data_IF_101272648405
#
_entry.id   IF_101272648405
#
_cell.length_a   1.000
_cell.length_b   1.000
_cell.length_c   1.000
_cell.angle_alpha   90.00
_cell.angle_beta   90.00
_cell.angle_gamma   90.00
#
_symmetry.space_group_name_H-M   'P 1'
#
loop_
_entity.id
_entity.type
_entity.pdbx_description
1 polymer ?
#
# COMPACT_ATOMS: atom_id res chain seq x y z
N UNK A 1 -0.97 -20.19 -0.62
CA UNK A 1 -0.05 -20.46 -1.70
C UNK A 1 -0.66 -21.43 -2.91
N UNK A 2 -1.16 -22.79 -3.09
CA UNK A 2 -1.38 -23.69 -4.10
C UNK A 2 -2.17 -22.85 -5.27
N UNK A 3 -2.47 -21.70 -5.37
CA UNK A 3 -3.82 -20.94 -6.47
C UNK A 3 -2.67 -20.09 -6.83
N UNK A 4 -2.18 -19.55 -5.64
CA UNK A 4 -0.68 -18.64 -6.53
C UNK A 4 0.03 -19.30 -7.07
N UNK A 5 0.66 -19.87 -7.19
CA UNK A 5 1.73 -21.25 -7.88
C UNK A 5 1.39 -21.58 -9.14
N UNK A 6 -0.23 -21.91 -8.69
CA UNK A 6 -1.23 -22.84 -10.12
C UNK A 6 -1.24 -21.46 -11.49
N UNK A 7 -1.76 -20.35 -10.93
CA UNK A 7 -2.12 -19.39 -11.28
C UNK A 7 -0.61 -18.74 -12.24
N UNK A 8 0.50 -18.30 -11.21
CA UNK A 8 2.26 -18.32 -11.79
C UNK A 8 2.34 -19.01 -13.12
N UNK A 9 2.39 -20.74 -12.54
CA UNK A 9 2.53 -21.71 -13.39
C UNK A 9 1.74 -21.69 -15.01
N UNK A 10 0.67 -21.24 -14.76
CA UNK A 10 -0.19 -21.02 -16.16
C UNK A 10 -0.01 -19.93 -16.79
N UNK A 11 0.57 -18.87 -16.15
CA UNK A 11 1.13 -17.34 -16.43
C UNK A 11 2.49 -17.75 -17.30
N UNK A 12 3.15 -18.27 -16.81
CA UNK A 12 4.45 -18.83 -17.39
C UNK A 12 4.30 -19.60 -18.30
N UNK A 13 3.41 -20.61 -18.82
CA UNK A 13 3.19 -21.17 -19.99
C UNK A 13 2.72 -20.65 -21.30
N UNK A 14 2.11 -19.31 -21.23
CA UNK A 14 1.54 -17.95 -22.59
C UNK A 14 2.54 -16.87 -22.49
N UNK A 15 3.54 -17.21 -21.40
CA UNK A 15 4.44 -15.41 -21.27
C UNK A 15 3.42 -14.56 -20.57
N UNK A 16 2.87 -14.45 -19.64
CA UNK A 16 2.14 -13.35 -18.80
C UNK A 16 2.22 -13.53 -17.57
N UNK A 17 3.77 -14.23 -16.59
CA UNK A 17 3.83 -13.72 -15.56
C UNK A 17 3.74 -12.74 -14.61
N UNK A 18 4.47 -11.58 -15.40
CA UNK A 18 4.42 -9.94 -14.95
C UNK A 18 3.04 -9.58 -14.92
N UNK A 19 1.98 -9.94 -16.02
CA UNK A 19 0.49 -9.65 -15.87
C UNK A 19 -0.44 -10.32 -14.85
N UNK A 20 -0.13 -11.50 -14.46
CA UNK A 20 0.04 -12.25 -13.44
C UNK A 20 -0.43 -11.97 -12.17
N UNK A 21 1.29 -11.44 -11.84
CA UNK A 21 1.72 -10.89 -10.42
C UNK A 21 1.30 -9.99 -10.28
N UNK A 22 1.19 -8.79 -11.05
CA UNK A 22 0.73 -7.82 -10.78
C UNK A 22 -0.66 -7.69 -10.73
N UNK A 23 -1.83 -8.51 -10.86
CA UNK A 23 -2.70 -8.93 -10.86
C UNK A 23 -3.58 -9.44 -9.25
N UNK A 24 -2.19 -10.54 -9.17
CA UNK A 24 -2.07 -10.83 -7.50
C UNK A 24 -1.83 -9.95 -6.51
N UNK A 25 -0.72 -9.13 -6.70
CA UNK A 25 -0.41 -7.70 -6.20
C UNK A 25 -1.57 -7.17 -5.74
N UNK A 26 -2.57 -6.40 -6.52
CA UNK A 26 -3.68 -5.90 -6.89
C UNK A 26 -4.56 -6.67 -5.89
N UNK A 27 -5.04 -7.57 -6.18
CA UNK A 27 -6.21 -8.38 -5.56
C UNK A 27 -5.71 -8.83 -4.23
N UNK A 28 -4.55 -9.43 -3.75
CA UNK A 28 -3.61 -8.70 -2.13
C UNK A 28 -4.41 -7.71 -1.41
N UNK A 29 -3.85 -6.65 -2.09
CA UNK A 29 -4.08 -5.00 -1.72
C UNK A 29 -5.57 -4.74 -1.40
N UNK A 30 -6.68 -5.86 -2.05
CA UNK A 30 -8.42 -5.31 -1.78
C UNK A 30 -8.67 -5.86 -0.36
N UNK A 31 -7.95 -6.63 -0.04
CA UNK A 31 -8.86 -7.41 1.80
C UNK A 31 -9.12 -6.52 2.19
N UNK A 32 -10.53 -6.76 3.10
CA UNK A 32 -11.23 -5.68 4.05
C UNK A 32 -10.43 -5.55 5.32
N UNK A 33 -10.21 -4.25 5.67
CA UNK A 33 -9.55 -3.45 6.74
C UNK A 33 -10.53 -3.71 8.16
N UNK A 34 -11.91 -4.61 7.68
CA UNK A 34 -12.73 -4.79 8.70
C UNK A 34 -12.30 -5.45 10.43
N UNK A 35 -11.06 -6.18 9.96
CA UNK A 35 -10.95 -6.62 11.30
C UNK A 35 -10.06 -6.18 11.93
N UNK A 36 -10.09 -5.96 13.33
CA UNK A 36 -9.28 -5.65 14.14
C UNK A 36 -7.70 -5.48 14.02
N UNK A 37 -7.69 -6.69 13.33
CA UNK A 37 -5.88 -7.58 12.88
C UNK A 37 -6.05 -7.00 11.09
N UNK A 38 -5.95 -6.14 10.78
CA UNK A 38 -5.90 -5.63 9.84
C UNK A 38 -4.38 -6.33 8.74
N UNK A 39 -3.83 -6.55 9.67
CA UNK A 39 -2.63 -7.34 10.00
C UNK A 39 -2.68 -9.05 9.32
N UNK A 40 -2.92 -9.09 8.01
CA UNK A 40 -2.98 -10.92 7.59
C UNK A 40 -1.34 -10.96 7.41
N UNK A 41 -0.88 -11.76 8.79
CA UNK A 41 0.04 -12.42 8.58
C UNK A 41 0.49 -13.08 7.27
N UNK A 42 -0.58 -14.00 6.69
CA UNK A 42 -0.66 -14.49 5.26
C UNK A 42 -0.35 -13.93 4.44
N UNK A 43 -1.14 -12.91 4.15
CA UNK A 43 -0.65 -11.88 2.57
C UNK A 43 0.59 -11.06 3.16
N UNK A 44 1.46 -10.74 4.23
CA UNK A 44 3.15 -10.46 4.12
C UNK A 44 3.79 -11.98 4.17
N UNK A 45 3.52 -12.83 4.14
CA UNK A 45 4.34 -14.27 4.17
C UNK A 45 4.39 -14.45 2.66
N UNK A 46 2.86 -14.49 1.46
CA UNK A 46 2.70 -14.26 0.63
C UNK A 46 3.87 -13.68 -0.14
N UNK A 47 3.95 -12.04 0.10
CA UNK A 47 4.33 -11.07 -0.94
C UNK A 47 6.03 -11.22 -0.25
N UNK A 48 6.24 -11.67 0.93
CA UNK A 48 7.58 -11.94 1.31
C UNK A 48 8.11 -12.95 0.71
N UNK A 49 7.46 -13.92 0.33
CA UNK A 49 8.20 -15.01 0.09
C UNK A 49 8.26 -15.04 -1.75
N UNK A 50 7.29 -14.35 -2.79
CA UNK A 50 6.93 -14.30 -3.88
C UNK A 50 8.22 -13.10 -4.25
N UNK A 51 8.63 -12.26 -3.18
CA UNK A 51 9.57 -10.83 -3.79
C UNK A 51 9.43 -10.11 -5.12
N UNK A 52 8.49 -10.21 -5.78
CA UNK A 52 8.16 -9.77 -6.91
C UNK A 52 7.75 -8.38 -7.56
N UNK A 53 8.59 -7.98 -8.07
CA UNK A 53 8.27 -6.12 -8.22
C UNK A 53 7.16 -6.02 -8.68
N UNK A 54 6.19 -6.98 -9.69
CA UNK A 54 5.10 -6.77 -9.87
C UNK A 54 3.80 -7.20 -8.82
N UNK A 55 4.27 -8.15 -8.32
CA UNK A 55 3.61 -8.12 -6.73
C UNK A 55 3.80 -6.72 -5.70
N UNK A 56 4.70 -6.18 -5.79
CA UNK A 56 4.89 -5.77 -4.50
C UNK A 56 4.67 -3.73 -4.78
N UNK A 57 4.50 -3.88 -6.18
CA UNK A 57 4.15 -2.33 -6.77
C UNK A 57 2.50 -2.15 -6.90
N UNK A 58 1.94 -3.30 -7.31
CA UNK A 58 0.50 -3.45 -7.38
C UNK A 58 0.05 -3.66 -6.41
N UNK A 59 0.65 -4.23 -4.87
CA UNK A 59 -0.37 -3.97 -3.85
C UNK A 59 -0.01 -3.08 -3.08
N UNK A 60 1.37 -2.32 -3.45
CA UNK A 60 1.47 -0.84 -3.25
C UNK A 60 0.43 0.30 -3.51
N UNK A 61 0.12 0.17 -4.84
CA UNK A 61 -0.99 1.23 -5.88
C UNK A 61 -1.83 0.69 -5.10
N UNK A 62 -2.48 -1.13 -4.44
CA UNK A 62 -3.62 -1.14 -4.49
C UNK A 62 -4.25 -0.80 -3.01
N UNK A 63 -3.08 -0.70 -2.11
CA UNK A 63 -3.54 -0.19 -0.67
C UNK A 63 -3.65 1.49 -0.98
N UNK A 64 -2.93 2.25 -1.87
CA UNK A 64 -3.11 3.50 -1.80
C UNK A 64 -4.44 4.06 -2.78
N UNK A 65 -4.99 3.20 -3.78
CA UNK A 65 -5.93 3.32 -4.23
C UNK A 65 -7.35 3.09 -3.11
N UNK A 66 -7.00 1.84 -2.33
CA UNK A 66 -8.42 2.07 -1.55
C UNK A 66 -8.94 2.87 -0.60
N UNK A 67 -7.98 4.01 -0.35
CA UNK A 67 -7.92 4.82 0.47
C UNK A 67 -8.85 5.88 -0.24
N UNK A 68 -8.99 5.93 -1.68
CA UNK A 68 -10.33 6.52 -2.22
C UNK A 68 -9.48 8.15 -2.16
N UNK A 69 -11.07 9.17 -2.27
CA UNK A 69 -10.39 10.56 -1.94
C UNK A 69 -11.05 11.18 -0.74
N UNK A 70 -10.30 11.69 0.07
CA UNK A 70 -10.35 13.11 1.41
C UNK A 70 -11.44 13.97 0.78
N UNK A 71 -11.78 14.50 1.64
CA UNK A 71 -12.82 15.79 1.73
C UNK A 71 -12.37 16.50 2.79
N UNK A 72 -12.22 17.64 2.83
CA UNK A 72 -11.44 18.43 3.92
C UNK A 72 -12.15 20.11 3.66
N UNK A 73 -11.76 21.05 5.22
CA UNK A 73 -11.85 22.16 4.92
C UNK A 73 -10.58 22.84 4.49
N UNK A 74 -11.05 24.03 3.87
CA UNK A 74 -9.86 24.48 3.68
C UNK A 74 -8.58 25.01 3.98
N UNK A 75 -8.65 25.22 5.46
CA UNK A 75 -8.06 25.05 6.32
C UNK A 75 -6.96 23.65 7.05
N UNK A 76 -7.69 22.98 6.73
CA UNK A 76 -7.38 22.08 7.57
C UNK A 76 -6.16 21.36 7.54
N UNK A 77 -5.58 21.50 5.70
CA UNK A 77 -3.74 21.16 5.26
C UNK A 77 -4.25 19.76 5.01
N UNK A 78 -2.84 18.76 5.52
CA UNK A 78 -1.91 17.83 5.30
C UNK A 78 -2.19 16.70 6.25
N UNK A 79 -3.48 17.16 7.46
CA UNK A 79 -3.52 16.18 8.44
C UNK A 79 -4.12 15.11 8.51
N UNK A 80 -5.05 14.84 7.24
CA UNK A 80 -5.50 13.59 6.97
C UNK A 80 -4.45 12.63 6.46
N UNK A 81 -3.05 13.20 5.60
CA UNK A 81 -1.86 12.58 5.05
C UNK A 81 -1.26 12.46 6.24
N UNK A 82 -1.10 13.13 7.37
CA UNK A 82 -0.01 12.76 8.13
C UNK A 82 -0.41 11.51 9.10
N UNK A 83 -2.52 11.61 9.51
CA UNK A 83 -2.74 10.40 10.15
C UNK A 83 -2.32 9.34 9.26
N UNK A 84 -2.81 9.02 7.99
CA UNK A 84 -2.46 7.81 7.27
C UNK A 84 -0.70 7.53 7.26
N UNK A 85 0.10 8.58 6.90
CA UNK A 85 1.43 8.77 6.96
C UNK A 85 2.39 7.71 8.49
N UNK A 86 1.20 7.73 9.85
CA UNK A 86 1.82 7.58 11.13
C UNK A 86 0.82 6.06 11.08
N UNK A 87 -0.09 5.32 10.39
CA UNK A 87 -0.50 4.45 10.03
C UNK A 87 0.43 3.40 9.70
N UNK A 88 0.77 3.72 8.46
CA UNK A 88 1.80 2.62 7.64
C UNK A 88 3.36 2.90 8.34
N UNK A 89 3.85 3.87 8.91
CA UNK A 89 5.06 3.89 9.93
C UNK A 89 4.74 2.53 10.96
N UNK A 90 3.99 2.85 11.71
CA UNK A 90 3.79 2.40 12.72
C UNK A 90 3.34 0.52 12.58
N UNK A 91 2.72 0.13 11.34
CA UNK A 91 2.59 -0.87 10.65
C UNK A 91 4.14 -1.63 10.07
N UNK A 92 4.75 -0.92 9.59
CA UNK A 92 6.13 -1.00 8.76
C UNK A 92 7.27 -1.05 10.26
N UNK A 93 7.21 -0.69 11.08
CA UNK A 93 8.38 -0.89 12.29
C UNK A 93 7.60 -2.27 13.00
N UNK A 94 6.51 -2.59 12.95
CA UNK A 94 5.87 -3.82 13.54
C UNK A 94 5.90 -4.86 13.10
N UNK A 95 6.34 -5.10 11.77
CA UNK A 95 6.63 -6.23 10.92
C UNK A 95 7.83 -6.17 10.69
N UNK A 96 9.09 -5.27 10.40
CA UNK A 96 10.04 -5.26 9.95
C UNK A 96 11.02 -6.16 10.59
N UNK A 97 11.16 -7.16 11.78
CA UNK A 97 11.82 -8.03 11.75
C UNK A 97 11.46 -9.35 11.06
N UNK A 98 10.26 -9.58 10.67
CA UNK A 98 9.58 -10.89 10.11
C UNK A 98 9.40 -10.93 8.71
N UNK A 99 8.96 -9.42 7.89
CA UNK A 99 8.88 -9.10 6.83
C UNK A 99 9.31 -7.90 6.18
N UNK A 100 10.55 -7.89 6.28
CA UNK A 100 11.47 -6.09 6.04
C UNK A 100 11.04 -6.03 4.48
N UNK A 101 10.64 -6.86 3.74
CA UNK A 101 9.92 -6.74 2.01
C UNK A 101 8.74 -6.17 2.27
N UNK A 102 7.86 -6.37 2.71
CA UNK A 102 6.70 -5.67 3.35
C UNK A 102 6.89 -4.63 4.00
N UNK A 103 7.83 -4.85 5.05
CA UNK A 103 7.50 -3.26 6.16
C UNK A 103 8.67 -2.04 5.04
N UNK A 104 9.14 -2.16 3.77
CA UNK A 104 9.69 -1.10 2.64
C UNK A 104 8.97 -0.73 1.98
N UNK A 105 7.61 -1.56 1.87
CA UNK A 105 6.52 -0.94 0.89
C UNK A 105 5.53 -0.12 1.81
N UNK A 106 5.10 0.02 3.44
CA UNK A 106 4.60 0.34 4.08
C UNK A 106 5.58 1.78 4.17
N UNK A 107 6.74 1.29 4.52
CA UNK A 107 7.56 2.56 4.40
C UNK A 107 7.51 3.67 3.73
N UNK A 108 7.50 2.98 2.11
CA UNK A 108 7.39 4.03 0.95
C UNK A 108 5.95 4.63 0.81
N UNK A 109 4.73 3.83 1.59
CA UNK A 109 3.62 4.65 1.82
C UNK A 109 3.52 5.92 2.81
N UNK A 110 4.35 5.40 3.44
CA UNK A 110 4.24 6.42 4.73
C UNK A 110 5.04 7.88 4.26
N UNK A 111 6.10 7.64 3.23
CA UNK A 111 6.67 8.38 2.84
C UNK A 111 5.94 9.51 1.98
N UNK A 112 5.41 8.68 0.61
CA UNK A 112 4.39 9.50 -0.09
C UNK A 112 3.31 10.42 0.35
N UNK A 113 2.80 9.85 1.57
CA UNK A 113 1.82 10.60 2.78
C UNK A 113 2.55 11.94 3.18
N UNK A 114 3.44 11.33 3.76
CA UNK A 114 4.15 12.77 4.09
C UNK A 114 4.27 13.63 3.00
N UNK A 115 4.63 13.94 2.10
CA UNK A 115 4.75 14.61 0.84
C UNK A 115 3.89 15.01 0.25
N UNK A 116 2.77 14.21 0.42
CA UNK A 116 0.91 14.83 0.44
C UNK A 116 0.71 15.85 0.99
N UNK A 117 0.93 15.08 2.24
CA UNK A 117 0.43 16.47 3.31
C UNK A 117 1.22 17.75 3.47
N UNK A 118 2.69 17.66 3.36
CA UNK A 118 3.03 18.91 2.66
C UNK A 118 2.60 19.61 1.91
N UNK A 119 2.54 18.94 0.43
CA UNK A 119 1.86 20.11 -0.74
C UNK A 119 -0.04 20.46 -0.29
N UNK A 120 -0.66 19.71 0.61
CA UNK A 120 -1.73 19.84 1.17
C UNK A 120 -1.99 21.31 2.10
N UNK A 121 -0.68 21.25 3.18
CA UNK A 121 -0.54 22.31 3.63
C UNK A 121 -0.18 23.71 3.31
N UNK A 122 0.76 23.48 1.78
CA UNK A 122 1.30 24.48 1.20
C UNK A 122 -0.35 25.13 0.01
N UNK A 123 -1.54 24.28 -0.09
CA UNK A 123 -2.53 24.57 -0.85
C UNK A 123 -3.36 25.23 0.23
N UNK A 124 -3.26 24.83 1.58
CA UNK A 124 -4.12 25.38 2.48
C UNK A 124 -3.93 27.19 2.72
N UNK A 125 -2.53 27.12 2.88
CA UNK A 125 -1.95 28.08 2.80
C UNK A 125 -2.51 29.68 2.08
N UNK A 126 -2.18 29.19 0.51
CA UNK A 126 -2.48 29.79 -0.98
C UNK A 126 -4.24 30.29 -0.38
N UNK A 127 -5.22 28.87 -0.07
CA UNK A 127 -6.52 29.72 -0.04
C UNK A 127 -6.49 30.55 1.01
N UNK A 128 -5.67 30.68 2.02
CA UNK A 128 -6.17 31.61 3.49
C UNK A 128 -5.58 32.92 2.57
N UNK A 129 -5.01 33.13 1.66
CA UNK A 129 -4.53 34.39 1.38
C UNK A 129 -5.12 35.35 0.15
N UNK A 130 -6.32 34.12 -0.58
CA UNK A 130 -6.90 34.75 -1.59
C UNK A 130 -8.63 34.85 -0.47
#
# INVERSE_FOLDING_TARGET
MKWINTVREKAKTVNRLTIADAKIGSMLARYPETNKNWQVEEIYKIIEVLNSKEINDNFNSGLFNKRGSSSRLVSEGGKIERDHAKHFSELSKKIKSKYPGVASIFEKMAKYYLEDARRMDESAQQNMLD
#
